data_IF_231553267820
#
_entry.id   IF_231553267820
#
_cell.length_a   1.000
_cell.length_b   1.000
_cell.length_c   1.000
_cell.angle_alpha   90.00
_cell.angle_beta   90.00
_cell.angle_gamma   90.00
#
_symmetry.space_group_name_H-M   'P 1'
#
loop_
_entity.id
_entity.type
_entity.pdbx_description
1 polymer ?
#
# COMPACT_ATOMS: atom_id res chain seq x y z
N UNK A 1 -22.13 3.70 15.28
CA UNK A 1 -21.56 3.91 13.99
C UNK A 1 -20.41 3.29 13.96
N UNK A 2 -20.08 2.45 12.62
CA UNK A 2 -19.19 1.68 12.07
C UNK A 2 -17.82 2.64 12.06
N UNK A 3 -16.85 2.12 12.72
CA UNK A 3 -15.62 2.97 12.86
C UNK A 3 -15.06 2.88 11.46
N UNK A 4 -15.41 1.74 10.64
CA UNK A 4 -14.45 1.61 9.42
C UNK A 4 -15.60 1.28 7.96
N UNK A 5 -16.15 2.05 7.69
CA UNK A 5 -17.19 1.47 6.59
C UNK A 5 -16.76 1.01 5.57
N UNK A 6 -17.40 -0.56 5.16
CA UNK A 6 -16.83 -1.37 4.02
C UNK A 6 -15.72 -2.34 4.33
N UNK A 7 -15.60 -2.36 5.84
CA UNK A 7 -14.43 -2.97 6.48
C UNK A 7 -15.12 -4.33 7.50
N UNK A 8 -14.44 -5.58 7.82
CA UNK A 8 -14.91 -5.86 8.90
C UNK A 8 -13.96 -6.04 9.90
N UNK A 9 -13.18 -5.40 10.94
CA UNK A 9 -12.88 -5.94 12.15
C UNK A 9 -12.48 -7.54 12.16
N UNK A 10 -11.47 -8.05 12.33
CA UNK A 10 -11.05 -9.28 12.59
C UNK A 10 -10.91 -9.16 14.46
N UNK A 11 -9.64 -8.47 13.91
CA UNK A 11 -8.77 -8.50 15.63
C UNK A 11 -8.37 -7.31 16.07
N UNK A 12 -8.28 -6.48 17.38
CA UNK A 12 -7.67 -5.39 17.79
C UNK A 12 -6.54 -6.07 18.43
N UNK A 13 -5.33 -5.52 18.21
CA UNK A 13 -4.43 -5.96 20.30
C UNK A 13 -3.47 -4.57 19.88
N UNK A 14 -2.55 -4.63 21.16
CA UNK A 14 -1.65 -4.44 21.52
C UNK A 14 -0.46 -4.28 20.61
N UNK A 15 -0.29 -3.66 20.34
CA UNK A 15 1.49 -3.88 19.58
C UNK A 15 2.64 -2.90 20.46
N UNK A 16 3.09 -3.43 21.31
CA UNK A 16 4.17 -2.95 22.10
C UNK A 16 5.32 -2.07 21.33
N UNK A 17 5.65 -3.10 20.52
CA UNK A 17 7.09 -2.63 19.14
C UNK A 17 6.72 -1.66 18.79
N UNK A 18 5.43 -0.96 18.84
CA UNK A 18 5.09 0.56 18.00
C UNK A 18 4.71 1.33 18.96
N UNK A 19 4.43 1.29 20.23
CA UNK A 19 4.02 1.75 21.04
C UNK A 19 2.45 2.33 20.70
N UNK A 20 1.64 1.27 20.33
CA UNK A 20 0.32 1.62 20.07
C UNK A 20 -0.60 0.29 19.66
N UNK A 21 -1.30 0.64 19.21
CA UNK A 21 -2.31 -0.82 18.95
C UNK A 21 -2.64 -1.35 17.65
N UNK A 22 -2.23 -2.66 17.30
CA UNK A 22 -2.82 -2.70 15.70
C UNK A 22 -4.43 -3.45 15.40
N UNK A 23 -4.98 -3.02 14.52
CA UNK A 23 -6.18 -3.45 13.95
C UNK A 23 -5.96 -4.61 12.94
N UNK A 24 -6.45 -5.50 12.88
CA UNK A 24 -6.82 -6.25 11.46
C UNK A 24 -8.13 -6.49 11.36
N UNK A 25 -8.45 -5.77 9.35
CA UNK A 25 -9.54 -5.52 9.02
C UNK A 25 -9.37 -6.35 7.81
N UNK A 26 -10.53 -6.99 6.97
CA UNK A 26 -11.02 -7.30 5.67
C UNK A 26 -11.81 -6.26 4.90
N UNK A 27 -11.43 -5.87 3.82
CA UNK A 27 -11.86 -5.20 3.40
C UNK A 27 -13.15 -6.05 2.37
N UNK A 28 -14.64 -5.62 2.51
CA UNK A 28 -15.62 -6.63 2.53
C UNK A 28 -15.82 -7.22 1.01
N UNK A 29 -15.83 -6.12 -0.20
CA UNK A 29 -15.47 -6.34 -1.24
C UNK A 29 -14.65 -6.95 -2.03
N UNK A 30 -13.55 -6.88 -1.95
CA UNK A 30 -12.50 -7.00 -2.41
C UNK A 30 -11.38 -8.47 -1.72
N UNK A 31 -11.79 -8.45 -0.68
CA UNK A 31 -11.65 -9.63 0.65
C UNK A 31 -10.09 -8.79 1.11
N UNK A 32 -9.75 -8.44 0.74
CA UNK A 32 -7.86 -7.25 0.90
C UNK A 32 -7.81 -7.48 2.47
N UNK A 33 -6.63 -7.90 2.66
CA UNK A 33 -6.30 -8.04 4.27
C UNK A 33 -5.60 -6.38 4.68
N UNK A 34 -6.02 -5.91 5.89
CA UNK A 34 -5.36 -4.68 5.90
C UNK A 34 -5.06 -4.78 7.38
N UNK A 35 -4.21 -3.99 7.91
CA UNK A 35 -3.06 -3.42 9.06
C UNK A 35 -3.08 -2.20 9.40
N UNK A 36 -4.02 -2.18 9.79
CA UNK A 36 -3.53 0.17 10.80
C UNK A 36 -3.21 -0.32 12.12
N UNK A 37 -1.77 0.62 12.47
CA UNK A 37 -1.15 0.50 13.20
C UNK A 37 -1.34 2.15 13.83
N UNK A 38 -1.80 2.08 14.92
CA UNK A 38 -2.34 3.49 15.26
C UNK A 38 -1.19 3.80 16.97
N UNK A 39 -0.55 4.81 16.66
CA UNK A 39 0.19 4.86 17.87
C UNK A 39 0.54 6.74 17.88
N UNK A 40 1.51 6.95 18.35
CA UNK A 40 2.04 8.64 18.84
C UNK A 40 2.79 9.30 18.02
N UNK A 41 3.34 7.98 16.64
CA UNK A 41 4.38 9.00 16.05
C UNK A 41 3.63 9.71 14.74
N UNK A 42 4.54 10.71 15.05
CA UNK A 42 4.20 12.16 13.86
C UNK A 42 4.07 11.82 12.32
N UNK A 43 4.53 10.97 12.17
CA UNK A 43 5.18 10.15 10.75
C UNK A 43 3.97 9.34 10.20
N UNK A 44 3.60 9.02 9.32
CA UNK A 44 2.28 8.28 8.74
C UNK A 44 3.01 7.39 7.48
N UNK A 45 3.27 6.11 7.35
CA UNK A 45 3.53 5.18 6.42
C UNK A 45 2.48 4.80 5.83
N UNK A 46 2.11 4.22 4.63
CA UNK A 46 1.10 3.92 3.31
C UNK A 46 1.57 2.91 2.95
N UNK A 47 1.50 1.63 2.51
CA UNK A 47 2.15 0.85 1.84
C UNK A 47 1.22 -0.23 1.44
N UNK A 48 0.96 -0.76 -0.07
CA UNK A 48 -0.13 -1.63 -0.79
C UNK A 48 0.90 -3.11 -1.06
N UNK A 49 0.27 -4.29 -1.11
CA UNK A 49 1.55 -5.31 -1.26
C UNK A 49 0.13 -6.29 -2.25
N UNK A 50 0.73 -6.69 -3.50
CA UNK A 50 0.30 -7.83 -4.08
C UNK A 50 0.81 -9.09 -4.00
N UNK A 51 0.13 -10.26 -4.43
CA UNK A 51 1.01 -11.51 -4.52
C UNK A 51 1.04 -11.47 -6.04
N UNK A 52 2.45 -11.60 -6.75
CA UNK A 52 2.99 -11.76 -7.84
C UNK A 52 3.82 -13.11 -8.42
N UNK A 53 2.85 -13.78 -9.16
CA UNK A 53 4.00 -14.87 -9.11
C UNK A 53 3.90 -15.12 -10.66
N UNK A 54 5.26 -14.63 -10.81
CA UNK A 54 5.96 -15.05 -13.01
C UNK A 54 5.37 -16.12 -13.18
N UNK A 55 5.02 -16.54 -14.02
CA UNK A 55 4.75 -17.77 -14.97
C UNK A 55 6.17 -17.96 -15.81
N UNK A 56 6.57 -16.68 -16.40
CA UNK A 56 7.90 -16.77 -17.25
C UNK A 56 9.14 -15.76 -16.93
N UNK A 57 10.23 -15.24 -17.90
CA UNK A 57 10.92 -14.73 -17.27
C UNK A 57 10.92 -13.22 -18.00
N UNK A 58 9.78 -13.15 -18.53
CA UNK A 58 9.44 -11.79 -19.25
C UNK A 58 9.95 -10.63 -18.36
N UNK A 59 9.43 -10.79 -16.92
CA UNK A 59 9.55 -8.96 -16.31
C UNK A 59 8.75 -8.52 -16.10
N UNK A 60 7.52 -9.14 -16.26
CA UNK A 60 6.35 -8.69 -16.49
C UNK A 60 5.56 -7.47 -15.43
N UNK A 61 6.17 -8.09 -13.88
CA UNK A 61 5.65 -7.44 -13.16
C UNK A 61 5.80 -6.26 -12.57
N UNK A 62 7.56 -6.15 -12.79
CA UNK A 62 8.83 -5.17 -13.12
C UNK A 62 8.43 -4.40 -13.56
N UNK A 63 7.74 -4.78 -15.16
CA UNK A 63 6.96 -3.68 -15.82
C UNK A 63 5.93 -2.85 -15.77
N UNK A 64 5.35 -4.23 -15.08
CA UNK A 64 3.62 -3.08 -14.88
C UNK A 64 4.22 -2.22 -13.19
N UNK A 65 5.12 -2.96 -12.72
CA UNK A 65 5.44 -1.79 -11.24
C UNK A 65 5.52 0.02 -11.71
N UNK A 66 6.40 0.08 -12.73
CA UNK A 66 7.01 1.05 -13.67
C UNK A 66 5.86 1.78 -14.18
N UNK A 67 4.82 0.70 -14.90
CA UNK A 67 3.68 1.15 -16.04
C UNK A 67 2.43 1.90 -15.09
N UNK A 68 2.06 1.59 -13.87
CA UNK A 68 1.30 2.06 -12.96
C UNK A 68 1.36 2.99 -12.29
N UNK A 69 2.71 3.42 -12.13
CA UNK A 69 3.56 4.79 -11.21
C UNK A 69 3.37 5.92 -12.36
N UNK A 70 3.23 5.65 -13.77
CA UNK A 70 3.48 6.65 -15.06
C UNK A 70 2.18 7.13 -15.23
N UNK A 71 1.02 6.93 -14.44
CA UNK A 71 -0.21 7.66 -14.44
C UNK A 71 -1.58 6.69 -14.63
N UNK A 72 -2.69 7.35 -14.21
CA UNK A 72 -3.67 7.17 -13.70
C UNK A 72 -5.06 7.27 -14.71
N UNK A 73 -6.44 6.36 -14.81
CA UNK A 73 -7.48 7.66 -15.38
C UNK A 73 -7.62 9.02 -14.50
N UNK A 74 -8.11 8.51 -13.05
CA UNK A 74 -8.18 9.76 -12.12
C UNK A 74 -7.17 10.85 -12.58
N UNK A 75 -5.95 10.52 -12.64
CA UNK A 75 -5.28 11.70 -12.54
C UNK A 75 -3.88 11.34 -13.72
N UNK A 76 -4.27 11.60 -14.93
CA UNK A 76 -4.21 11.60 -16.25
C UNK A 76 -3.09 12.64 -16.22
N UNK A 77 -1.76 12.47 -15.87
CA UNK A 77 -0.19 13.60 -16.21
C UNK A 77 0.73 12.92 -16.21
N UNK A 78 1.29 13.09 -16.96
CA UNK A 78 2.64 12.66 -17.08
C UNK A 78 3.85 12.03 -16.14
N UNK A 79 3.81 10.71 -15.81
CA UNK A 79 4.63 10.40 -14.69
C UNK A 79 4.62 11.58 -13.38
N UNK A 80 3.41 11.15 -12.95
CA UNK A 80 2.68 11.57 -11.69
C UNK A 80 4.04 11.04 -10.60
N UNK A 81 4.61 9.95 -10.57
CA UNK A 81 5.51 9.30 -9.35
C UNK A 81 6.51 10.88 -9.32
N UNK A 82 6.82 11.06 -10.54
CA UNK A 82 8.14 12.05 -10.41
C UNK A 82 7.66 13.17 -10.04
N UNK A 83 6.38 13.86 -10.46
CA UNK A 83 6.20 15.14 -9.52
C UNK A 83 5.53 14.85 -8.02
N UNK A 84 5.33 13.90 -7.67
CA UNK A 84 5.03 13.59 -6.44
C UNK A 84 6.24 13.45 -5.15
N UNK A 85 7.34 13.34 -5.83
CA UNK A 85 8.44 12.86 -5.55
C UNK A 85 9.17 14.83 -4.99
N UNK A 86 9.15 15.52 -6.24
CA UNK A 86 9.24 16.70 -6.16
C UNK A 86 8.52 18.05 -5.63
N UNK A 87 7.40 17.62 -5.54
CA UNK A 87 6.29 18.48 -4.72
C UNK A 87 5.48 18.10 -3.37
N UNK A 88 5.56 16.74 -3.42
CA UNK A 88 5.07 16.42 -1.84
C UNK A 88 5.71 16.70 -0.67
N UNK A 89 5.28 16.59 0.67
CA UNK A 89 6.15 16.36 1.60
C UNK A 89 6.56 15.33 2.26
N UNK A 90 5.92 14.31 1.48
CA UNK A 90 6.31 12.71 1.49
C UNK A 90 8.08 12.69 1.72
N UNK A 91 9.06 11.75 2.88
CA UNK A 91 10.31 11.46 2.79
C UNK A 91 10.43 10.65 2.42
N UNK A 92 9.43 9.73 1.92
CA UNK A 92 9.91 8.66 0.94
C UNK A 92 8.97 7.95 0.31
N UNK A 93 8.98 7.60 -1.00
CA UNK A 93 8.21 7.08 -1.89
C UNK A 93 8.75 6.40 -2.72
N UNK A 94 8.22 5.05 -2.89
CA UNK A 94 8.99 3.63 -3.61
C UNK A 94 7.98 2.95 -3.61
N UNK A 95 8.49 1.58 -5.15
CA UNK A 95 8.04 0.62 -5.12
C UNK A 95 8.99 -0.23 -5.10
N UNK A 96 8.45 -1.57 -5.48
CA UNK A 96 9.33 -2.55 -5.48
C UNK A 96 8.97 -4.16 -5.78
N UNK A 97 9.44 -4.70 -6.77
CA UNK A 97 9.49 -6.21 -7.48
C UNK A 97 9.95 -6.97 -6.89
N UNK A 98 9.42 -8.37 -5.93
CA UNK A 98 9.70 -8.85 -5.70
C UNK A 98 10.04 -10.55 -6.25
N UNK A 99 10.43 -11.58 -6.42
CA UNK A 99 10.46 -12.56 -6.82
C UNK A 99 8.39 -13.46 -6.83
N UNK A 100 7.95 -13.23 -5.88
CA UNK A 100 6.45 -13.28 -5.63
C UNK A 100 5.69 -12.33 -4.96
N UNK A 101 6.04 -11.22 -5.23
CA UNK A 101 4.94 -9.96 -4.47
C UNK A 101 5.73 -8.41 -5.55
N UNK A 102 4.76 -7.94 -5.38
CA UNK A 102 4.92 -6.09 -5.62
C UNK A 102 4.44 -5.39 -4.57
N UNK A 103 5.14 -4.29 -3.90
CA UNK A 103 5.13 -3.50 -2.96
C UNK A 103 5.08 -2.20 -3.29
N UNK A 104 4.04 -1.21 -3.17
CA UNK A 104 3.96 -0.16 -3.54
C UNK A 104 4.25 0.85 -2.54
#
# INVERSE_FOLDING_TARGET
MERFPGYTTLRTEPCPEQHGTLTVLTHDVSGAAVLLVENEDVNKAFGIGFGTFPSDDTGVFHILEHSVLAGSEKYPVTSPFLQLLKSSMASFLNAMTFPDKTVY
#
